data_IF_920909492131
#
_entry.id   IF_920909492131
#
_cell.length_a   1.000
_cell.length_b   1.000
_cell.length_c   1.000
_cell.angle_alpha   90.00
_cell.angle_beta   90.00
_cell.angle_gamma   90.00
#
_symmetry.space_group_name_H-M   'P 1'
#
loop_
_entity.id
_entity.type
_entity.pdbx_description
1 polymer ?
#
# COMPACT_ATOMS: atom_id res chain seq x y z
N UNK A 1 -3.63 -13.10 -27.14
CA UNK A 1 -2.16 -13.38 -27.33
C UNK A 1 -1.34 -14.46 -26.23
N UNK A 2 -1.15 -15.37 -25.99
CA UNK A 2 -0.16 -15.99 -24.82
C UNK A 2 1.09 -15.43 -24.30
N UNK A 3 1.77 -15.58 -22.93
CA UNK A 3 3.03 -14.84 -22.70
C UNK A 3 4.07 -15.90 -23.57
N UNK A 4 3.59 -17.12 -23.94
CA UNK A 4 4.57 -18.19 -24.30
C UNK A 4 4.84 -17.75 -25.87
N UNK A 5 3.05 -17.49 -27.06
CA UNK A 5 3.87 -17.16 -27.60
C UNK A 5 4.25 -15.59 -28.30
N UNK A 6 4.52 -14.81 -27.16
CA UNK A 6 5.28 -13.97 -27.43
C UNK A 6 6.35 -14.03 -27.62
N UNK A 7 6.88 -14.25 -26.26
CA UNK A 7 8.46 -15.20 -26.10
C UNK A 7 8.70 -16.01 -27.36
N UNK A 8 8.21 -16.39 -28.17
CA UNK A 8 8.64 -17.17 -29.97
C UNK A 8 9.24 -16.33 -30.24
N UNK A 9 7.87 -14.62 -30.30
CA UNK A 9 8.17 -13.64 -31.04
C UNK A 9 9.79 -13.28 -31.04
N UNK A 10 9.45 -12.46 -29.77
CA UNK A 10 10.63 -11.43 -29.15
C UNK A 10 11.88 -12.19 -29.51
N UNK A 11 12.36 -13.69 -29.59
CA UNK A 11 13.62 -14.31 -29.66
C UNK A 11 13.80 -14.25 -31.33
N UNK A 12 13.08 -13.82 -31.90
CA UNK A 12 13.87 -13.64 -33.20
C UNK A 12 13.97 -12.46 -33.33
N UNK A 13 13.61 -10.78 -32.41
CA UNK A 13 14.03 -9.44 -32.73
C UNK A 13 15.42 -9.64 -31.92
N UNK A 14 16.01 -8.92 -32.82
CA UNK A 14 17.55 -8.05 -32.48
C UNK A 14 17.54 -7.33 -31.25
N UNK A 15 18.66 -6.92 -30.37
CA UNK A 15 18.68 -6.05 -29.26
C UNK A 15 18.22 -4.84 -29.56
N UNK A 16 18.69 -4.37 -30.89
CA UNK A 16 17.86 -2.95 -31.35
C UNK A 16 16.93 -3.14 -31.55
N UNK A 17 16.20 -4.24 -32.16
CA UNK A 17 14.00 -4.44 -31.97
C UNK A 17 13.77 -4.23 -30.75
N UNK A 18 14.09 -5.16 -29.55
CA UNK A 18 13.97 -5.41 -28.41
C UNK A 18 14.36 -3.81 -27.56
N UNK A 19 15.18 -3.27 -27.92
CA UNK A 19 15.16 -2.05 -27.20
C UNK A 19 14.51 -0.85 -27.42
N UNK A 20 14.27 -0.86 -29.30
CA UNK A 20 13.18 0.34 -29.80
C UNK A 20 11.40 -0.69 -29.35
N UNK A 21 11.23 -1.82 -29.21
CA UNK A 21 10.08 -2.38 -28.86
C UNK A 21 9.52 -1.80 -27.24
N UNK A 22 10.99 -2.04 -26.22
CA UNK A 22 10.76 -1.69 -25.00
C UNK A 22 10.12 -0.12 -24.88
N UNK A 23 11.04 0.84 -25.63
CA UNK A 23 10.90 1.83 -25.50
C UNK A 23 9.50 2.34 -26.35
N UNK A 24 9.16 1.72 -26.91
CA UNK A 24 8.09 2.34 -27.77
C UNK A 24 6.83 1.63 -26.54
N UNK A 25 6.93 0.88 -25.54
CA UNK A 25 5.86 0.38 -24.72
C UNK A 25 6.20 1.62 -23.35
N UNK A 26 7.77 2.10 -23.19
CA UNK A 26 7.18 2.80 -22.61
C UNK A 26 6.92 3.98 -22.61
N UNK A 27 7.19 4.40 -23.94
CA UNK A 27 6.08 6.04 -24.54
C UNK A 27 4.45 5.70 -24.07
N UNK A 28 4.30 4.61 -25.02
CA UNK A 28 2.79 4.40 -25.18
C UNK A 28 1.99 4.18 -23.72
N UNK A 29 2.75 3.62 -23.05
CA UNK A 29 1.86 3.06 -21.48
C UNK A 29 2.57 3.84 -20.21
N UNK A 30 1.96 4.31 -19.39
CA UNK A 30 1.97 5.42 -18.18
C UNK A 30 2.28 3.75 -17.27
N UNK A 31 1.97 2.73 -17.32
CA UNK A 31 2.01 1.68 -15.93
C UNK A 31 3.65 0.99 -16.16
N UNK A 32 4.42 1.38 -17.29
CA UNK A 32 5.63 0.80 -17.66
C UNK A 32 6.29 2.24 -17.49
N UNK A 33 6.20 3.20 -17.48
CA UNK A 33 6.93 4.13 -17.21
C UNK A 33 7.50 3.98 -15.71
N UNK A 34 6.35 3.86 -14.78
CA UNK A 34 6.31 4.00 -13.41
C UNK A 34 6.56 2.69 -13.19
N UNK A 35 6.84 1.84 -13.56
CA UNK A 35 7.66 0.31 -13.38
C UNK A 35 9.01 0.67 -13.41
N UNK A 36 9.49 1.24 -14.52
CA UNK A 36 10.88 1.58 -15.00
C UNK A 36 11.30 2.53 -13.55
N UNK A 37 10.76 3.44 -13.63
CA UNK A 37 11.37 4.52 -12.83
C UNK A 37 11.03 4.27 -11.51
N UNK A 38 10.44 3.70 -10.62
CA UNK A 38 10.22 2.50 -9.40
C UNK A 38 11.67 1.67 -9.30
N UNK A 39 11.48 0.71 -10.49
CA UNK A 39 12.64 -0.44 -10.07
C UNK A 39 14.20 0.17 -10.62
N UNK A 40 14.22 0.83 -11.55
CA UNK A 40 15.55 0.88 -12.19
C UNK A 40 16.24 2.23 -11.79
N UNK A 41 15.42 3.69 -11.10
CA UNK A 41 15.79 5.10 -11.16
C UNK A 41 15.79 5.19 -9.69
N UNK A 42 15.00 4.23 -8.15
CA UNK A 42 14.83 3.91 -7.43
C UNK A 42 13.89 5.64 -6.61
N UNK A 43 13.23 5.99 -8.11
CA UNK A 43 12.45 7.13 -8.18
C UNK A 43 10.74 6.55 -8.51
N UNK A 44 10.12 6.46 -6.76
CA UNK A 44 9.35 5.30 -7.15
C UNK A 44 7.71 6.39 -6.13
N UNK A 45 8.40 7.63 -6.45
CA UNK A 45 7.14 8.71 -5.57
C UNK A 45 6.01 8.91 -6.34
N UNK A 46 5.92 8.62 -7.79
CA UNK A 46 4.81 8.52 -8.47
C UNK A 46 4.39 7.41 -8.29
N UNK A 47 4.49 6.28 -8.24
CA UNK A 47 4.02 4.94 -8.24
C UNK A 47 3.45 4.73 -6.49
N UNK A 48 4.00 5.44 -5.83
CA UNK A 48 3.77 5.45 -3.97
C UNK A 48 2.58 6.61 -4.42
N UNK A 49 2.44 7.73 -5.24
CA UNK A 49 1.43 8.67 -4.88
C UNK A 49 -0.16 8.06 -5.38
N UNK A 50 0.28 7.37 -6.99
CA UNK A 50 -1.01 6.50 -7.51
C UNK A 50 -1.51 5.48 -6.50
N UNK A 51 -0.70 4.71 -5.48
CA UNK A 51 -0.98 4.14 -5.01
C UNK A 51 -1.84 4.51 -3.65
N UNK A 52 -1.22 5.32 -3.38
CA UNK A 52 -2.42 6.07 -2.06
C UNK A 52 -3.69 6.28 -2.54
N UNK A 53 -3.70 7.09 -4.08
CA UNK A 53 -4.77 7.56 -4.66
C UNK A 53 -5.60 6.32 -5.05
N UNK A 54 -5.62 5.12 -5.10
CA UNK A 54 -5.83 3.89 -5.14
C UNK A 54 -6.54 3.42 -3.90
N UNK A 55 -5.60 3.48 -2.90
CA UNK A 55 -6.29 3.24 -1.43
C UNK A 55 -7.72 3.98 -1.40
N UNK A 56 -7.18 5.22 -1.15
CA UNK A 56 -8.30 6.16 -1.48
C UNK A 56 -9.61 6.01 -1.87
N UNK A 57 -9.13 6.23 -3.36
CA UNK A 57 -10.51 5.34 -3.87
C UNK A 57 -10.85 4.09 -3.70
N UNK A 58 -10.91 3.27 -2.98
CA UNK A 58 -10.91 1.90 -2.88
C UNK A 58 -11.95 1.95 -1.17
N UNK A 59 -11.29 2.95 -0.37
CA UNK A 59 -11.85 3.31 0.89
C UNK A 59 -12.89 4.21 0.80
N UNK A 60 -13.58 5.01 -0.24
CA UNK A 60 -14.46 6.00 -0.38
C UNK A 60 -15.97 5.06 -0.28
N UNK A 61 -16.60 5.73 0.74
CA UNK A 61 -17.84 4.97 1.49
C UNK A 61 -19.09 4.87 0.13
N UNK A 62 -19.19 3.26 0.31
CA UNK A 62 -20.79 3.14 -0.52
C UNK A 62 -21.41 2.66 0.29
N UNK A 63 -22.88 3.37 -0.23
CA UNK A 63 -24.38 3.28 0.43
C UNK A 63 -24.47 2.31 -0.55
N UNK A 64 -25.76 1.44 0.09
CA UNK A 64 -26.31 0.24 -1.13
C UNK A 64 -27.91 0.91 -0.33
N UNK A 65 -29.52 1.07 -0.91
CA UNK A 65 -30.46 1.31 -0.44
C UNK A 65 -30.49 0.14 1.12
N UNK A 66 -30.42 -0.85 0.89
CA UNK A 66 -30.69 -1.80 2.10
C UNK A 66 -29.42 -1.99 3.23
N UNK A 67 -28.45 -1.02 2.89
CA UNK A 67 -27.49 -0.91 3.98
C UNK A 67 -27.83 0.21 4.90
N UNK A 68 -27.49 -0.17 6.36
CA UNK A 68 -27.35 1.07 7.34
C UNK A 68 -25.75 1.61 7.69
N UNK A 69 -24.70 0.60 7.04
CA UNK A 69 -23.71 0.86 7.10
C UNK A 69 -22.66 1.11 5.82
N UNK A 70 -22.31 2.29 5.71
CA UNK A 70 -21.30 2.10 4.46
C UNK A 70 -20.62 0.85 4.07
N UNK A 71 -20.35 0.02 2.50
CA UNK A 71 -19.04 -0.81 2.17
C UNK A 71 -17.97 -0.27 1.38
N UNK A 72 -17.38 -1.26 1.83
CA UNK A 72 -15.67 -0.60 1.56
C UNK A 72 -14.48 -1.72 0.68
N UNK A 73 -14.37 -1.18 -0.58
CA UNK A 73 -13.16 -2.06 -1.30
C UNK A 73 -11.63 -2.25 -0.30
N UNK A 74 -11.90 -3.16 0.69
CA UNK A 74 -10.61 -3.73 1.23
C UNK A 74 -9.47 -3.94 0.36
N UNK A 75 -10.56 -5.31 0.03
CA UNK A 75 -10.01 -6.07 -1.03
C UNK A 75 -8.86 -5.39 -1.87
N UNK A 76 -9.49 -4.18 -2.94
CA UNK A 76 -8.67 -3.65 -3.36
C UNK A 76 -7.60 -2.34 -3.40
N UNK A 77 -7.80 -2.01 -1.93
CA UNK A 77 -6.88 -1.15 -1.39
C UNK A 77 -5.71 -2.02 -0.82
N UNK A 78 -5.68 -3.00 -0.15
CA UNK A 78 -5.04 -4.32 -0.28
C UNK A 78 -3.96 -4.22 -0.95
N UNK A 79 -4.81 -4.51 -2.36
CA UNK A 79 -3.88 -4.76 -3.93
C UNK A 79 -3.15 -3.96 -4.24
N UNK A 80 -3.18 -2.54 -4.08
CA UNK A 80 -2.61 -1.39 -4.16
C UNK A 80 -1.01 -1.42 -3.42
N UNK A 81 -1.46 -1.73 -2.29
CA UNK A 81 0.34 -2.15 -1.27
C UNK A 81 0.83 -3.51 -1.94
N UNK A 82 0.21 -4.37 -2.50
CA UNK A 82 0.69 -5.56 -2.61
C UNK A 82 1.54 -5.36 -4.26
N UNK A 83 0.72 -3.97 -5.32
CA UNK A 83 1.17 -3.83 -6.47
C UNK A 83 2.63 -2.92 -6.15
N UNK A 84 2.36 -2.07 -5.39
CA UNK A 84 3.78 -1.20 -4.90
C UNK A 84 4.90 -2.20 -4.77
N UNK A 85 4.20 -3.08 -3.68
CA UNK A 85 5.52 -3.54 -3.32
C UNK A 85 5.90 -4.94 -4.07
N UNK A 86 5.68 -5.25 -5.45
CA UNK A 86 6.06 -6.03 -6.50
C UNK A 86 7.14 -4.67 -7.64
N UNK A 87 6.89 -3.44 -7.26
CA UNK A 87 7.67 -2.49 -8.42
C UNK A 87 8.42 -1.52 -7.52
N UNK A 88 8.31 -1.35 -6.25
CA UNK A 88 9.37 -0.29 -5.42
C UNK A 88 10.23 -1.39 -4.33
N UNK A 89 11.64 -1.26 -4.72
CA UNK A 89 12.53 -1.41 -3.44
C UNK A 89 12.58 -0.85 -2.45
N UNK A 90 11.66 0.44 -2.51
CA UNK A 90 12.19 1.05 -1.14
C UNK A 90 10.80 0.57 -0.43
N UNK A 91 11.85 0.18 0.90
CA UNK A 91 11.16 -0.71 2.15
C UNK A 91 10.52 0.64 2.84
N UNK A 92 11.32 1.67 3.05
CA UNK A 92 10.96 3.15 3.53
C UNK A 92 9.48 3.23 2.73
N UNK A 93 9.25 3.51 1.42
CA UNK A 93 7.65 3.58 1.31
C UNK A 93 7.38 2.44 1.29
N UNK A 94 7.34 1.43 1.10
CA UNK A 94 6.90 0.77 1.22
C UNK A 94 5.63 0.35 3.11
N UNK A 95 6.25 0.42 3.69
CA UNK A 95 6.47 0.91 5.26
C UNK A 95 5.22 1.72 5.46
N UNK A 96 5.76 3.14 5.03
CA UNK A 96 4.61 4.45 4.93
C UNK A 96 3.73 4.28 4.06
N UNK A 97 3.37 3.24 3.04
CA UNK A 97 2.15 2.69 2.28
C UNK A 97 1.32 2.15 3.27
N UNK A 98 1.78 0.94 3.82
CA UNK A 98 0.57 0.10 5.06
C UNK A 98 0.39 0.96 5.91
N UNK A 99 1.08 1.98 6.67
CA UNK A 99 0.27 2.83 7.68
C UNK A 99 -0.07 3.94 7.39
N UNK A 100 -0.75 4.61 5.92
CA UNK A 100 -1.27 5.13 5.41
C UNK A 100 -2.55 4.44 5.10
N UNK A 101 -2.40 3.19 4.83
CA UNK A 101 -3.81 2.30 4.91
C UNK A 101 -4.38 2.40 6.36
N UNK A 102 -3.54 2.39 7.46
CA UNK A 102 -3.87 2.55 8.72
C UNK A 102 -4.73 3.42 9.03
N UNK A 103 -3.90 4.86 8.67
CA UNK A 103 -4.40 6.61 8.71
C UNK A 103 -5.99 6.21 8.04
N UNK A 104 -6.04 5.32 7.34
CA UNK A 104 -7.19 5.64 6.26
C UNK A 104 -8.59 4.72 7.27
N UNK A 105 -8.10 3.84 7.46
CA UNK A 105 -8.67 2.81 8.47
C UNK A 105 -9.74 3.70 9.62
N UNK A 106 -8.36 4.25 10.33
CA UNK A 106 -8.85 5.08 11.28
C UNK A 106 -9.55 5.71 10.74
N UNK A 107 -9.44 6.93 10.23
CA UNK A 107 -11.03 7.86 9.49
C UNK A 107 -12.20 7.39 9.15
N UNK A 108 -12.34 6.24 8.72
CA UNK A 108 -13.32 5.46 8.45
C UNK A 108 -14.05 5.28 9.48
N UNK A 109 -13.51 4.41 10.95
CA UNK A 109 -14.17 4.17 12.12
C UNK A 109 -14.34 5.85 12.64
N UNK A 110 -13.70 6.75 12.55
CA UNK A 110 -14.72 8.11 13.35
C UNK A 110 -15.44 8.44 12.48
N UNK A 111 -15.47 8.76 11.13
CA UNK A 111 -16.40 9.04 10.52
C UNK A 111 -17.88 8.36 10.31
N UNK A 112 -17.87 7.37 10.65
CA UNK A 112 -19.10 6.10 10.21
C UNK A 112 -19.26 5.00 11.23
N UNK A 113 -19.05 5.19 12.78
CA UNK A 113 -18.82 4.70 13.74
C UNK A 113 -18.42 3.60 13.43
N UNK A 114 -18.20 2.82 14.08
CA UNK A 114 -17.60 0.92 14.49
C UNK A 114 -18.06 -0.01 12.84
N UNK A 115 -16.95 -0.25 11.91
CA UNK A 115 -17.12 -0.70 10.93
C UNK A 115 -16.07 -2.01 11.38
N UNK A 116 -16.30 -3.11 11.47
CA UNK A 116 -15.89 -4.20 12.02
C UNK A 116 -14.90 -5.00 11.09
N UNK A 117 -14.99 -4.80 9.71
CA UNK A 117 -13.83 -5.36 9.04
C UNK A 117 -13.22 -4.21 8.62
N UNK A 118 -13.21 -2.98 8.83
CA UNK A 118 -12.13 -1.56 8.94
C UNK A 118 -11.19 -1.92 9.88
N UNK A 119 -12.07 -1.77 10.78
CA UNK A 119 -10.78 -2.03 12.27
C UNK A 119 -10.09 -3.62 12.15
N UNK A 120 -10.60 -4.44 12.10
CA UNK A 120 -9.78 -5.76 11.91
C UNK A 120 -8.50 -5.44 10.82
N UNK A 121 -8.88 -5.23 9.63
CA UNK A 121 -7.78 -5.01 8.63
C UNK A 121 -6.85 -3.79 9.05
N UNK A 122 -7.62 -2.67 9.51
CA UNK A 122 -6.32 -1.53 10.17
C UNK A 122 -5.56 -1.96 10.93
N UNK A 123 -5.91 -2.93 12.30
CA UNK A 123 -5.08 -3.42 13.00
C UNK A 123 -4.03 -5.03 12.47
N UNK A 124 -4.34 -5.59 11.64
CA UNK A 124 -3.79 -6.79 11.18
C UNK A 124 -2.72 -6.25 10.28
N UNK A 125 -3.35 -4.82 9.57
CA UNK A 125 -2.37 -4.54 8.69
C UNK A 125 -1.21 -3.63 9.50
N UNK A 126 -1.37 -2.91 10.67
CA UNK A 126 -0.78 -2.45 11.25
C UNK A 126 0.25 -3.41 12.59
N UNK A 127 -0.22 -4.27 12.32
CA UNK A 127 0.75 -5.79 13.26
C UNK A 127 1.95 -6.08 11.79
N UNK A 128 1.64 -6.00 10.90
CA UNK A 128 2.22 -6.72 9.75
C UNK A 128 3.06 -5.39 9.21
N UNK A 129 3.05 -4.17 9.25
CA UNK A 129 4.40 -2.83 9.43
C UNK A 129 4.84 -2.96 10.37
N UNK A 130 4.34 -2.61 11.39
CA UNK A 130 5.96 -3.28 12.76
C UNK A 130 6.32 -4.30 12.29
N UNK A 131 6.01 -5.61 12.33
CA UNK A 131 6.90 -6.77 11.53
C UNK A 131 7.73 -6.33 10.86
N UNK A 132 7.14 -5.58 9.89
CA UNK A 132 8.21 -5.34 8.46
C UNK A 132 9.13 -4.15 8.94
N UNK A 133 8.63 -3.34 9.62
CA UNK A 133 9.57 -2.18 9.98
C UNK A 133 10.76 -2.71 11.05
N UNK A 134 10.92 -3.67 11.97
CA UNK A 134 11.76 -4.35 12.37
C UNK A 134 12.29 -5.22 11.89
N UNK A 135 12.14 -5.91 10.89
CA UNK A 135 12.91 -7.07 9.70
C UNK A 135 13.65 -6.07 8.92
N UNK A 136 13.20 -4.86 8.64
CA UNK A 136 13.94 -4.42 7.79
C UNK A 136 15.27 -3.29 7.97
N UNK A 137 14.49 -3.11 9.94
CA UNK A 137 16.04 -2.56 10.81
C UNK A 137 15.33 -1.02 10.01
N UNK A 138 13.95 -0.29 9.97
CA UNK A 138 13.68 0.82 10.04
C UNK A 138 13.17 1.43 11.32
N UNK A 139 13.12 1.08 12.26
CA UNK A 139 12.79 1.51 13.10
C UNK A 139 13.29 2.90 13.87
N UNK A 140 14.24 3.31 13.72
CA UNK A 140 14.63 4.64 13.92
C UNK A 140 13.99 5.57 12.74
N UNK A 141 14.05 5.93 11.70
CA UNK A 141 13.03 6.59 10.47
C UNK A 141 11.64 6.07 10.33
N UNK A 142 11.32 5.27 10.92
CA UNK A 142 9.48 5.04 11.35
C UNK A 142 8.98 5.77 12.23
N UNK A 143 10.07 6.14 12.92
CA UNK A 143 9.33 5.89 14.87
C UNK A 143 8.24 7.13 14.82
N UNK A 144 8.42 8.25 14.14
CA UNK A 144 7.67 9.57 13.96
C UNK A 144 6.17 9.40 13.19
N UNK A 145 6.60 8.31 12.15
CA UNK A 145 5.16 8.34 11.38
C UNK A 145 4.79 7.31 12.13
N UNK A 146 5.19 6.55 12.30
CA UNK A 146 4.10 5.15 13.41
C UNK A 146 3.25 6.09 14.90
N UNK A 147 4.50 6.99 15.61
CA UNK A 147 3.77 8.01 16.85
C UNK A 147 2.44 8.73 15.98
N UNK A 148 2.80 9.25 15.11
CA UNK A 148 1.44 10.03 14.29
C UNK A 148 0.60 9.04 14.13
N UNK A 149 0.39 7.96 14.18
CA UNK A 149 -0.81 7.00 13.25
C UNK A 149 -1.34 6.67 14.63
N UNK A 150 -0.51 6.18 15.75
CA UNK A 150 -0.80 5.90 17.04
C UNK A 150 -1.91 6.84 17.74
N UNK A 151 -1.59 8.39 17.79
CA UNK A 151 -1.96 9.71 18.35
C UNK A 151 -3.11 10.11 17.61
N UNK A 152 -3.41 9.45 15.94
CA UNK A 152 -4.91 10.10 15.43
C UNK A 152 -6.08 10.34 16.02
N UNK A 153 -6.41 11.30 16.46
CA UNK A 153 -7.78 11.06 17.29
C UNK A 153 -8.59 10.34 16.89
N UNK A 154 -9.16 9.27 17.87
CA UNK A 154 -10.51 8.48 17.79
C UNK A 154 -11.22 8.77 18.93
N UNK A 155 -12.65 9.01 18.40
CA UNK A 155 -13.47 9.03 19.26
C UNK A 155 -14.44 8.43 20.42
N UNK A 156 -13.97 6.78 20.25
CA UNK A 156 -13.88 5.73 20.96
C UNK A 156 -12.48 5.38 21.51
N UNK A 157 -11.27 5.90 21.03
CA UNK A 157 -9.79 5.25 21.37
C UNK A 157 -9.74 3.65 21.21
N UNK A 158 -10.46 2.87 20.80
CA UNK A 158 -10.40 1.49 21.43
C UNK A 158 -8.88 0.89 19.99
N UNK A 159 -9.23 1.24 19.03
CA UNK A 159 -8.42 1.24 17.60
C UNK A 159 -7.02 1.73 18.30
N UNK A 160 -6.63 3.13 18.54
CA UNK A 160 -5.39 3.77 19.08
C UNK A 160 -4.66 2.80 20.09
N UNK A 161 -5.67 2.58 20.85
CA UNK A 161 -5.08 1.60 21.88
C UNK A 161 -4.58 -0.20 22.03
N UNK A 162 -4.94 -0.38 20.91
CA UNK A 162 -5.18 -1.77 20.29
C UNK A 162 -3.31 -1.76 19.78
N UNK A 163 -3.61 -0.42 18.65
CA UNK A 163 -2.17 -0.07 17.99
C UNK A 163 -0.92 0.29 19.00
N UNK A 164 -1.15 1.05 19.75
CA UNK A 164 -0.24 1.28 20.96
C UNK A 164 0.19 -0.12 21.50
N UNK A 165 -0.52 -0.98 22.46
CA UNK A 165 -0.17 -2.26 22.56
C UNK A 165 0.43 -2.86 21.58
N UNK A 166 0.35 -3.07 20.28
CA UNK A 166 0.84 -3.81 19.23
C UNK A 166 2.70 -3.25 18.75
N UNK A 167 2.78 -2.22 18.94
CA UNK A 167 3.98 -1.62 18.78
C UNK A 167 4.69 -1.49 20.23
N UNK A 168 4.18 -1.19 21.66
CA UNK A 168 4.95 -1.48 22.46
C UNK A 168 5.37 -3.04 22.79
N UNK A 169 4.47 -4.37 22.57
CA UNK A 169 4.96 -5.37 22.62
C UNK A 169 5.69 -5.66 21.44
N UNK A 170 5.88 -5.46 20.53
CA UNK A 170 7.05 -5.60 19.02
C UNK A 170 8.08 -5.20 19.72
N UNK A 171 8.56 -3.87 20.03
CA UNK A 171 10.17 -3.10 20.48
C UNK A 171 10.24 -3.33 21.58
N UNK A 172 9.26 -3.59 22.84
CA UNK A 172 10.06 -3.99 24.02
C UNK A 172 10.46 -5.60 24.34
N UNK A 173 9.94 -6.54 23.26
CA UNK A 173 10.47 -7.78 23.93
C UNK A 173 12.00 -8.23 23.52
N UNK A 174 12.77 -7.48 22.91
CA UNK A 174 14.47 -7.76 22.87
C UNK A 174 15.18 -6.88 24.13
#
# INVERSE_FOLDING_TARGET
MSLQKLRVILRHKSEKELIDEIADLYKKFDAVKRYYKASLLNDDEDVFNFSMAKIEKAMQPKFTADAYLPTYKIAEAKKAISEYKKVSSNDHGIARLMLFYVEVCINIINEHDYIEKVWSSGISTFEAVIKFIKQMDLGVDMRESIEKVIRLPNEHNEMNYALARIYERTIIKD
#
